data_IF_898133629165
#
_entry.id   IF_898133629165
#
_cell.length_a   1.000
_cell.length_b   1.000
_cell.length_c   1.000
_cell.angle_alpha   90.00
_cell.angle_beta   90.00
_cell.angle_gamma   90.00
#
_symmetry.space_group_name_H-M   'P 1'
#
loop_
_entity.id
_entity.type
_entity.pdbx_description
1 polymer ?
#
# COMPACT_ATOMS: atom_id res chain seq x y z
N UNK A 1 14.00 -9.29 11.88
CA UNK A 1 14.17 -8.14 12.37
C UNK A 1 13.66 -7.01 11.32
N UNK A 2 12.70 -6.37 12.90
CA UNK A 2 11.69 -5.16 11.95
C UNK A 2 12.48 -4.23 12.10
N UNK A 3 12.67 -3.20 11.67
CA UNK A 3 12.77 -2.12 11.72
C UNK A 3 11.67 -1.34 10.88
N UNK A 4 11.19 0.13 12.02
CA UNK A 4 10.24 1.37 11.58
C UNK A 4 10.94 2.53 11.00
N UNK A 5 10.62 3.18 9.83
CA UNK A 5 10.66 4.37 9.64
C UNK A 5 9.96 4.48 9.48
N UNK A 6 9.88 6.59 8.42
CA UNK A 6 8.98 7.12 7.63
C UNK A 6 9.66 7.82 6.27
N UNK A 7 9.70 7.57 5.15
CA UNK A 7 9.92 7.95 4.19
C UNK A 7 8.53 9.51 4.10
N UNK A 8 10.07 10.46 3.75
CA UNK A 8 9.24 11.57 4.23
C UNK A 8 9.87 12.55 2.68
N UNK A 9 8.63 12.77 1.63
CA UNK A 9 9.01 13.42 0.44
C UNK A 9 7.88 13.80 0.00
N UNK A 10 7.74 14.82 -1.11
CA UNK A 10 6.82 15.56 -1.95
C UNK A 10 5.62 16.08 -0.91
N UNK A 11 5.81 16.14 0.44
CA UNK A 11 5.07 16.76 1.56
C UNK A 11 4.77 15.69 2.22
N UNK A 12 4.87 14.36 1.69
CA UNK A 12 4.23 13.28 2.57
C UNK A 12 5.27 12.84 3.76
N UNK A 13 4.52 12.06 4.58
CA UNK A 13 5.29 11.21 5.45
C UNK A 13 4.68 9.72 5.52
N UNK A 14 5.13 8.62 5.14
CA UNK A 14 4.97 7.29 4.69
C UNK A 14 5.29 6.67 5.71
N UNK A 15 4.21 5.90 6.43
CA UNK A 15 4.81 4.79 7.63
C UNK A 15 5.35 4.02 7.15
N UNK A 16 6.58 3.27 7.16
CA UNK A 16 7.10 1.90 6.53
C UNK A 16 7.86 1.03 7.99
N UNK A 17 7.49 0.12 7.28
CA UNK A 17 8.10 -1.22 8.35
C UNK A 17 8.78 -2.11 7.08
N UNK A 18 10.52 -2.20 7.47
CA UNK A 18 11.84 -2.45 6.94
C UNK A 18 11.96 -3.80 7.82
N UNK A 19 11.70 -5.53 7.09
CA UNK A 19 12.11 -6.00 7.43
C UNK A 19 13.22 -7.34 7.11
N UNK A 20 14.47 -7.27 7.43
CA UNK A 20 15.23 -8.04 6.89
C UNK A 20 15.83 -9.19 7.87
N UNK A 21 16.90 -10.12 7.43
CA UNK A 21 17.89 -10.96 8.43
C UNK A 21 18.41 -10.38 8.87
N UNK A 22 19.07 -11.02 10.16
CA UNK A 22 19.91 -10.31 11.47
C UNK A 22 21.55 -9.93 11.14
N UNK A 23 21.90 -10.81 10.02
CA UNK A 23 23.07 -10.25 8.85
C UNK A 23 23.20 -9.04 8.23
N UNK A 24 21.81 -8.65 7.90
CA UNK A 24 21.26 -7.46 6.83
C UNK A 24 20.96 -6.45 7.74
N UNK A 25 21.11 -6.19 9.20
CA UNK A 25 20.48 -5.19 10.11
C UNK A 25 21.36 -4.08 9.60
N UNK A 26 22.84 -4.04 9.05
CA UNK A 26 23.31 -2.42 9.33
C UNK A 26 23.27 -2.73 7.59
N UNK A 27 23.19 -3.39 6.29
CA UNK A 27 22.87 -3.24 5.15
C UNK A 27 22.45 -1.91 4.21
N UNK A 28 23.36 -1.42 3.70
CA UNK A 28 22.65 -0.11 2.77
C UNK A 28 22.05 -0.70 1.83
N UNK A 29 21.97 -1.67 1.40
CA UNK A 29 21.58 -2.35 -0.57
C UNK A 29 21.37 -4.45 -0.09
N UNK A 30 20.40 -3.84 -0.87
CA UNK A 30 19.22 -5.63 -0.76
C UNK A 30 19.85 -5.56 -2.34
N UNK A 31 19.84 -7.03 -2.65
CA UNK A 31 19.73 -7.36 -3.85
C UNK A 31 18.14 -7.68 -4.41
N UNK A 32 17.62 -7.71 -3.74
CA UNK A 32 16.40 -7.72 -3.99
C UNK A 32 14.85 -6.97 -3.01
N UNK A 33 14.06 -6.54 -3.14
CA UNK A 33 12.97 -5.59 -2.23
C UNK A 33 11.67 -6.25 -2.37
N UNK A 34 11.28 -6.95 -1.62
CA UNK A 34 9.21 -6.94 -2.04
C UNK A 34 9.15 -6.18 -1.02
N UNK A 35 8.05 -5.36 -1.81
CA UNK A 35 7.13 -4.44 -1.37
C UNK A 35 5.78 -4.92 -1.09
N UNK A 36 5.10 -5.11 0.24
CA UNK A 36 4.36 -5.31 0.68
C UNK A 36 3.51 -4.78 1.09
N UNK A 37 1.97 -4.68 0.72
CA UNK A 37 1.22 -4.09 0.60
C UNK A 37 -0.46 -4.69 1.06
N UNK A 38 -1.04 -4.03 2.37
CA UNK A 38 -2.28 -4.95 2.54
C UNK A 38 -3.91 -4.16 2.24
N UNK A 39 -4.64 -5.05 2.93
CA UNK A 39 -5.98 -4.38 2.12
C UNK A 39 -7.08 -3.16 2.73
N UNK A 40 -8.29 -3.25 2.56
CA UNK A 40 -8.48 -2.00 2.87
C UNK A 40 -8.56 -2.09 4.33
N UNK A 41 -9.21 -0.79 5.33
CA UNK A 41 -8.99 -0.99 6.19
C UNK A 41 -8.27 -1.68 7.33
N UNK A 42 -7.51 -2.09 6.84
CA UNK A 42 -5.92 -3.14 7.32
C UNK A 42 -5.04 -2.28 7.51
N UNK A 43 -3.09 -2.63 7.84
CA UNK A 43 -2.26 -1.78 8.05
C UNK A 43 -1.22 -2.57 8.01
N UNK A 44 0.35 -2.27 7.68
CA UNK A 44 1.38 -3.15 7.58
C UNK A 44 1.72 -3.39 8.73
N UNK A 45 1.15 -3.63 10.21
CA UNK A 45 1.27 -4.53 11.21
C UNK A 45 0.76 -6.08 11.37
N UNK A 46 0.02 -5.93 10.25
CA UNK A 46 -0.41 -7.53 9.95
C UNK A 46 0.46 -8.51 10.60
N UNK A 47 0.10 -9.74 10.93
CA UNK A 47 0.80 -10.71 11.28
C UNK A 47 1.20 -11.46 9.99
N UNK A 48 0.40 -11.46 9.01
CA UNK A 48 0.69 -11.64 7.81
C UNK A 48 1.80 -11.41 7.10
N UNK A 49 1.95 -10.09 6.72
CA UNK A 49 3.19 -9.37 6.60
C UNK A 49 4.44 -9.33 7.10
N UNK A 50 3.93 -9.65 8.41
CA UNK A 50 5.68 -10.17 9.37
C UNK A 50 5.88 -11.88 9.00
N UNK A 51 4.86 -12.57 9.11
CA UNK A 51 5.46 -13.78 8.86
C UNK A 51 5.76 -14.01 7.30
N UNK A 52 4.95 -12.89 6.07
CA UNK A 52 5.67 -13.61 4.85
C UNK A 52 7.19 -12.57 5.26
N UNK A 53 7.17 -11.62 5.35
CA UNK A 53 9.07 -11.16 5.72
C UNK A 53 9.90 -11.91 6.57
N UNK A 54 9.59 -12.38 7.44
CA UNK A 54 10.45 -13.57 8.04
C UNK A 54 10.60 -14.44 7.23
N UNK A 55 10.10 -14.80 6.86
CA UNK A 55 10.38 -16.43 6.07
C UNK A 55 10.78 -15.88 4.61
N UNK A 56 10.62 -15.02 4.17
CA UNK A 56 11.15 -14.65 3.14
C UNK A 56 12.97 -14.44 3.39
N UNK A 57 13.09 -13.43 4.24
CA UNK A 57 14.59 -13.25 4.60
C UNK A 57 15.17 -13.72 5.61
N UNK A 58 14.43 -14.81 6.26
CA UNK A 58 15.66 -15.96 6.70
C UNK A 58 15.99 -16.83 5.77
N UNK A 59 14.94 -17.25 4.40
CA UNK A 59 15.54 -18.70 3.74
C UNK A 59 16.19 -17.76 2.31
N UNK A 60 16.13 -16.57 2.15
CA UNK A 60 16.58 -16.31 1.02
C UNK A 60 17.63 -15.04 1.43
N UNK A 61 18.75 -15.48 1.45
CA UNK A 61 19.74 -13.75 1.41
C UNK A 61 20.37 -12.71 0.98
N UNK A 62 19.84 -11.75 0.91
CA UNK A 62 20.03 -10.56 0.42
C UNK A 62 18.69 -9.78 -0.15
N UNK A 63 17.44 -10.66 0.34
CA UNK A 63 15.97 -9.94 0.68
C UNK A 63 16.03 -9.02 1.60
N UNK A 64 15.18 -7.78 1.48
CA UNK A 64 14.33 -7.04 2.50
C UNK A 64 12.93 -7.45 1.73
N UNK A 65 12.18 -6.53 3.06
CA UNK A 65 10.78 -6.37 2.90
C UNK A 65 10.45 -5.24 3.12
N UNK A 66 9.57 -4.39 2.65
CA UNK A 66 9.42 -3.03 3.04
C UNK A 66 7.81 -3.26 2.88
N UNK A 67 7.12 -3.17 4.70
CA UNK A 67 5.58 -3.04 4.22
C UNK A 67 5.57 -1.22 4.70
N UNK A 68 4.34 -0.70 4.15
CA UNK A 68 3.96 0.78 4.64
C UNK A 68 2.21 1.02 4.72
N UNK A 69 2.01 1.99 5.49
CA UNK A 69 0.31 2.30 5.80
C UNK A 69 -0.31 2.84 4.10
N UNK A 70 -1.21 2.65 3.62
CA UNK A 70 -1.79 3.22 2.65
C UNK A 70 -2.29 4.64 3.03
N UNK A 71 -2.94 5.59 2.24
CA UNK A 71 -3.29 7.23 2.80
C UNK A 71 -4.39 6.63 3.62
N UNK A 72 -4.48 7.51 4.47
CA UNK A 72 -5.38 6.88 6.03
C UNK A 72 -5.52 5.58 6.64
N UNK A 73 -4.68 4.68 6.46
CA UNK A 73 -4.59 3.87 7.07
C UNK A 73 -3.64 3.88 8.03
N UNK A 74 -3.38 2.41 9.20
CA UNK A 74 -2.64 2.49 9.82
C UNK A 74 -2.36 3.58 10.70
N UNK A 75 -1.32 3.75 10.73
CA UNK A 75 -0.43 5.18 11.47
C UNK A 75 -0.59 6.63 10.38
N UNK A 76 -1.00 6.53 9.37
CA UNK A 76 -0.92 7.19 8.47
C UNK A 76 -1.22 8.64 8.72
N UNK A 77 -1.21 10.03 8.81
CA UNK A 77 -1.92 11.07 9.03
C UNK A 77 -2.88 11.57 8.17
N UNK A 78 -3.06 11.09 7.07
CA UNK A 78 -4.29 11.98 5.72
C UNK A 78 -5.41 11.05 7.13
N UNK A 79 -6.34 11.91 5.83
CA UNK A 79 -7.71 11.72 6.54
C UNK A 79 -9.11 11.40 5.35
N UNK A 80 -7.97 12.08 4.38
CA UNK A 80 -9.22 11.81 2.77
C UNK A 80 -8.29 10.71 2.01
N UNK A 81 -9.06 9.93 1.78
CA UNK A 81 -8.36 8.67 0.77
C UNK A 81 -8.77 9.09 -0.76
N UNK A 82 -7.78 9.04 -1.07
CA UNK A 82 -7.76 9.21 -2.82
C UNK A 82 -6.88 7.93 -3.83
N UNK A 83 -7.43 7.52 -4.91
CA UNK A 83 -6.48 6.56 -6.06
C UNK A 83 -5.06 7.21 -6.06
N UNK A 84 -5.21 8.26 -6.72
CA UNK A 84 -3.54 8.99 -7.14
C UNK A 84 -2.72 9.14 -5.84
N UNK A 85 -3.60 9.67 -4.50
CA UNK A 85 -2.52 9.43 -3.17
C UNK A 85 -1.91 8.07 -3.49
N UNK A 86 -2.65 7.27 -3.25
CA UNK A 86 -2.19 5.77 -3.17
C UNK A 86 -1.27 5.55 -4.14
N UNK A 87 -1.42 5.84 -5.06
CA UNK A 87 -0.45 5.65 -6.63
C UNK A 87 0.88 6.29 -6.42
N UNK A 88 0.86 7.68 -5.52
CA UNK A 88 1.76 8.27 -5.36
C UNK A 88 2.62 7.85 -4.20
N UNK A 89 2.19 7.47 -3.49
CA UNK A 89 2.80 6.50 -2.05
C UNK A 89 3.66 5.13 -2.49
N UNK A 90 3.01 4.50 -3.46
CA UNK A 90 3.40 3.41 -4.06
C UNK A 90 4.60 3.96 -4.87
N UNK A 91 4.46 4.87 -5.73
CA UNK A 91 6.00 5.25 -6.68
C UNK A 91 7.00 5.81 -5.61
N UNK A 92 6.57 6.60 -4.73
CA UNK A 92 7.70 6.60 -3.49
C UNK A 92 8.19 5.61 -2.96
N UNK A 93 7.59 4.85 -2.53
CA UNK A 93 8.12 3.53 -1.73
C UNK A 93 8.80 2.92 -2.70
N UNK A 94 8.50 2.48 -3.82
CA UNK A 94 9.19 2.07 -4.86
C UNK A 94 10.59 2.80 -5.17
N UNK A 95 10.31 4.16 -5.33
CA UNK A 95 11.62 4.62 -5.72
C UNK A 95 12.69 4.83 -4.38
N UNK A 96 12.33 4.53 -3.53
CA UNK A 96 13.07 4.36 -1.95
C UNK A 96 13.60 3.41 -1.78
N UNK A 97 12.79 2.01 -2.41
CA UNK A 97 13.67 1.03 -2.59
C UNK A 97 14.77 1.18 -3.27
N UNK A 98 14.64 1.50 -4.82
CA UNK A 98 15.93 1.52 -5.59
C UNK A 98 16.65 2.55 -5.36
N UNK A 99 16.65 4.07 -4.81
CA UNK A 99 17.91 4.69 -4.36
C UNK A 99 18.27 5.01 -3.02
N UNK A 100 16.85 4.37 -2.39
CA UNK A 100 18.29 4.29 -0.06
C UNK A 100 18.33 2.89 -0.33
N UNK A 101 17.38 1.81 -0.52
CA UNK A 101 18.10 0.35 -0.23
C UNK A 101 18.89 -0.07 -0.71
N UNK A 102 18.92 0.53 -2.48
CA UNK A 102 20.37 0.27 -3.56
C UNK A 102 19.92 -0.90 -4.11
N UNK A 103 18.02 -1.63 -3.91
CA UNK A 103 17.74 -2.72 -4.25
C UNK A 103 18.13 -2.49 -6.14
N UNK A 104 18.58 -3.74 -6.54
CA UNK A 104 18.83 -4.17 -8.04
C UNK A 104 17.37 -4.88 -8.57
N UNK A 105 16.79 -5.51 -7.90
CA UNK A 105 15.28 -5.66 -8.47
C UNK A 105 14.18 -5.50 -7.13
N UNK A 106 13.19 -4.90 -7.61
CA UNK A 106 12.05 -4.65 -6.83
C UNK A 106 10.91 -5.31 -7.22
N UNK A 107 10.34 -6.19 -5.97
CA UNK A 107 8.83 -6.87 -6.49
C UNK A 107 7.84 -7.19 -5.57
N UNK A 108 6.78 -7.07 -6.20
CA UNK A 108 5.63 -6.34 -5.16
C UNK A 108 4.63 -7.95 -4.78
N UNK A 109 4.15 -7.97 -3.71
CA UNK A 109 3.15 -8.61 -2.77
C UNK A 109 2.18 -7.49 -2.47
N UNK A 110 1.07 -7.78 -2.87
CA UNK A 110 0.14 -7.19 -2.69
C UNK A 110 -1.77 -8.06 -2.38
N UNK A 111 -2.30 -7.26 -1.33
CA UNK A 111 -3.70 -7.87 -0.43
C UNK A 111 -4.73 -7.23 -1.19
N UNK A 112 -6.24 -7.95 -2.07
CA UNK A 112 -7.22 -7.13 -1.71
C UNK A 112 -6.76 -5.79 -2.06
N UNK A 113 -7.60 -4.85 -1.61
CA UNK A 113 -7.40 -2.82 -2.01
C UNK A 113 -5.97 -2.78 -2.70
N UNK A 114 -4.87 -3.39 -1.47
CA UNK A 114 -3.61 -3.23 -2.42
C UNK A 114 -3.47 -3.94 -3.58
N UNK A 115 -4.02 -5.04 -3.83
CA UNK A 115 -3.97 -5.71 -5.39
C UNK A 115 -4.52 -5.02 -6.93
N UNK A 116 -5.47 -4.37 -6.25
CA UNK A 116 -6.77 -3.42 -6.93
C UNK A 116 -5.63 -2.04 -7.18
N UNK A 117 -4.90 -1.36 -6.32
CA UNK A 117 -4.23 -0.53 -6.77
C UNK A 117 -2.73 -0.88 -7.26
N UNK A 118 -2.34 -2.21 -7.09
CA UNK A 118 -1.07 -2.26 -7.67
C UNK A 118 -1.53 -2.47 -9.30
N UNK A 119 -2.31 -3.49 -9.80
CA UNK A 119 -3.11 -2.84 -11.15
C UNK A 119 -3.58 -2.01 -11.73
N UNK A 120 -3.89 -1.24 -10.88
CA UNK A 120 -4.26 0.36 -11.68
C UNK A 120 -2.78 1.03 -11.46
N UNK A 121 -1.68 0.77 -10.89
CA UNK A 121 -0.48 1.23 -11.07
C UNK A 121 0.51 0.96 -12.47
N UNK A 122 0.21 -0.56 -12.37
CA UNK A 122 0.79 -0.79 -13.49
C UNK A 122 0.14 -0.31 -14.79
N UNK A 123 -1.10 0.22 -14.80
CA UNK A 123 -1.87 0.16 -16.03
C UNK A 123 -0.93 2.21 -16.52
N UNK A 124 -1.34 2.81 -15.26
CA UNK A 124 -1.12 4.15 -15.02
C UNK A 124 0.14 5.23 -14.87
N UNK A 125 0.92 4.09 -14.12
CA UNK A 125 2.88 4.62 -14.27
C UNK A 125 3.29 3.71 -14.46
N UNK A 126 3.01 2.12 -14.66
CA UNK A 126 3.82 1.44 -15.45
C UNK A 126 4.61 0.64 -14.83
N UNK A 127 4.94 -0.80 -15.04
CA UNK A 127 6.06 -1.83 -14.44
C UNK A 127 7.23 -1.67 -14.10
N UNK A 128 7.30 -1.34 -12.31
CA UNK A 128 9.16 -1.01 -11.89
C UNK A 128 9.23 -2.69 -11.44
N UNK A 129 8.25 -3.69 -11.37
CA UNK A 129 8.75 -4.67 -10.44
C UNK A 129 8.44 -6.02 -11.48
N UNK A 130 9.90 -6.36 -11.12
CA UNK A 130 10.54 -7.64 -11.65
C UNK A 130 9.14 -9.17 -11.40
N UNK A 131 8.56 -8.51 -10.03
CA UNK A 131 7.81 -10.03 -10.00
C UNK A 131 6.38 -9.34 -9.41
N UNK A 132 5.57 -9.78 -9.59
CA UNK A 132 4.33 -9.54 -9.08
C UNK A 132 3.16 -10.67 -8.20
N UNK A 133 3.06 -10.63 -7.15
CA UNK A 133 1.89 -11.67 -6.54
C UNK A 133 0.65 -10.88 -5.91
N UNK A 134 -0.24 -11.37 -6.43
CA UNK A 134 -1.52 -10.97 -5.84
C UNK A 134 -2.33 -11.75 -4.95
N UNK A 135 -2.59 -11.41 -4.12
CA UNK A 135 -3.90 -12.48 -2.62
C UNK A 135 -4.88 -11.19 -3.09
N UNK A 136 -6.14 -12.54 -3.34
CA UNK A 136 -7.42 -11.97 -3.84
C UNK A 136 -7.67 -10.61 -4.39
N UNK A 137 -7.09 -10.30 -4.75
CA UNK A 137 -6.90 -8.85 -5.60
C UNK A 137 -8.60 -8.27 -6.16
N UNK A 138 -8.83 -7.32 -4.98
CA UNK A 138 -10.69 -6.78 -5.19
C UNK A 138 -10.41 -6.01 -6.80
N UNK A 139 -10.39 -6.62 -7.52
CA UNK A 139 -10.91 -6.23 -9.32
C UNK A 139 -12.14 -5.65 -9.51
N UNK A 140 -13.38 -5.74 -8.80
CA UNK A 140 -14.22 -5.41 -8.71
C UNK A 140 -14.23 -3.91 -7.40
N UNK A 141 -13.63 -3.82 -6.95
CA UNK A 141 -13.60 -2.43 -6.10
C UNK A 141 -14.27 -1.38 -5.61
N UNK A 142 -15.29 -1.11 -6.96
CA UNK A 142 -16.58 -0.21 -7.10
C UNK A 142 -17.29 -0.89 -6.41
N UNK A 143 -18.15 -1.93 -7.19
CA UNK A 143 -18.96 -2.57 -6.97
C UNK A 143 -19.03 -3.14 -5.20
N UNK A 144 -17.65 -3.53 -5.26
CA UNK A 144 -17.21 -4.15 -3.16
C UNK A 144 -17.94 -3.03 -2.46
N UNK A 145 -17.19 -2.05 -2.98
CA UNK A 145 -17.24 -0.38 -1.61
C UNK A 145 -18.69 0.14 -1.86
N UNK A 146 -19.08 0.45 -3.15
CA UNK A 146 -20.27 1.67 -3.24
C UNK A 146 -21.78 0.58 -3.23
N UNK A 147 -21.42 -1.36 -3.13
CA UNK A 147 -22.85 -1.63 -3.01
C UNK A 147 -23.32 -1.53 -1.51
N UNK A 148 -22.12 -1.03 -0.39
CA UNK A 148 -22.31 -0.93 0.27
C UNK A 148 -22.33 0.25 1.36
N UNK A 149 -22.56 1.45 0.89
CA UNK A 149 -22.95 2.63 1.12
C UNK A 149 -24.38 2.72 1.20
N UNK A 150 -24.78 3.51 2.57
CA UNK A 150 -25.77 3.49 2.37
C UNK A 150 -26.81 4.70 1.77
N UNK A 151 -27.91 4.48 1.76
CA UNK A 151 -28.23 5.56 0.37
C UNK A 151 -28.44 6.98 0.66
N UNK A 152 -28.56 7.09 2.19
CA UNK A 152 -27.93 7.92 2.63
C UNK A 152 -26.54 9.39 2.00
N UNK A 153 -25.96 7.82 2.39
CA UNK A 153 -24.86 8.75 1.98
C UNK A 153 -24.49 8.75 0.67
N UNK A 154 -24.66 8.01 -0.39
CA UNK A 154 -25.13 8.23 -2.00
C UNK A 154 -25.84 9.57 -1.67
N UNK A 155 -26.76 9.84 -1.54
CA UNK A 155 -27.48 11.26 -1.11
C UNK A 155 -26.61 11.97 -1.10
N UNK A 156 -25.59 12.07 -0.48
CA UNK A 156 -24.35 13.07 0.32
C UNK A 156 -23.40 13.08 -0.75
N UNK A 157 -23.26 11.69 -1.08
CA UNK A 157 -22.06 11.78 -2.69
C UNK A 157 -22.74 12.30 -3.80
N UNK A 158 -23.92 12.38 -4.23
CA UNK A 158 -24.51 12.83 -5.18
C UNK A 158 -24.71 14.98 -5.00
N UNK A 159 -24.81 14.93 -4.03
CA UNK A 159 -24.15 16.37 -3.44
C UNK A 159 -23.50 16.94 -3.76
N UNK A 160 -22.01 16.24 -3.91
CA UNK A 160 -20.88 16.66 -3.94
C UNK A 160 -20.17 17.00 -2.40
N UNK A 161 -20.91 16.39 -0.98
CA UNK A 161 -20.64 16.22 0.47
C UNK A 161 -19.52 15.02 0.56
N UNK A 162 -18.69 15.14 0.84
CA UNK A 162 -17.76 13.28 1.49
C UNK A 162 -18.51 13.24 2.59
N UNK A 163 -18.25 11.71 2.47
CA UNK A 163 -18.71 10.41 3.42
C UNK A 163 -17.65 10.29 4.42
N UNK A 164 -18.19 9.00 5.57
CA UNK A 164 -16.86 8.48 6.14
C UNK A 164 -17.96 6.95 6.09
N UNK A 165 -16.10 6.46 5.80
CA UNK A 165 -16.19 4.87 5.03
C UNK A 165 -14.45 4.66 6.36
N UNK A 166 -14.71 2.94 6.38
CA UNK A 166 -13.78 1.92 6.78
C UNK A 166 -14.58 1.35 8.16
N UNK A 167 -13.86 0.69 8.93
CA UNK A 167 -14.01 -0.04 9.65
C UNK A 167 -13.82 0.29 11.29
N UNK A 168 -12.60 0.20 11.78
CA UNK A 168 -11.86 0.58 13.16
C UNK A 168 -11.62 2.28 13.03
N UNK A 169 -10.76 2.69 11.65
CA UNK A 169 -10.31 4.15 11.34
C UNK A 169 -11.58 4.08 9.92
N UNK A 170 -11.76 5.82 10.43
CA UNK A 170 -12.86 5.73 9.64
C UNK A 170 -11.83 7.31 8.81
N UNK A 171 -12.45 6.79 7.49
CA UNK A 171 -11.55 7.79 6.78
C UNK A 171 -12.50 8.47 5.66
N UNK A 172 -12.39 9.22 5.35
CA UNK A 172 -13.18 10.52 4.63
C UNK A 172 -13.21 10.30 2.99
N UNK A 173 -14.02 10.04 1.74
CA UNK A 173 -13.96 10.09 0.81
C UNK A 173 -15.01 10.51 -0.07
N UNK A 174 -14.98 10.82 -1.51
CA UNK A 174 -15.95 11.78 -2.10
C UNK A 174 -16.42 11.01 -3.42
N UNK A 175 -17.40 11.82 -4.19
CA UNK A 175 -18.16 11.05 -5.61
C UNK A 175 -16.88 10.80 -6.42
N UNK A 176 -15.47 11.70 -6.29
CA UNK A 176 -14.35 11.42 -7.43
C UNK A 176 -13.70 10.15 -6.73
N UNK A 177 -13.28 9.84 -5.79
CA UNK A 177 -12.77 8.50 -5.32
C UNK A 177 -13.56 7.57 -6.25
N UNK A 178 -14.91 7.00 -5.79
CA UNK A 178 -15.58 6.30 -6.66
C UNK A 178 -15.75 6.12 -7.78
N UNK A 179 -15.79 7.82 -8.35
CA UNK A 179 -15.64 7.68 -10.02
C UNK A 179 -13.94 6.75 -10.49
N UNK A 180 -12.83 7.17 -9.77
CA UNK A 180 -11.69 6.80 -10.06
C UNK A 180 -11.81 4.97 -10.13
N UNK A 181 -12.68 4.75 -8.90
CA UNK A 181 -12.35 3.23 -8.84
C UNK A 181 -13.21 2.66 -9.94
N UNK A 182 -14.01 3.12 -10.96
CA UNK A 182 -14.89 2.35 -12.18
C UNK A 182 -13.69 2.54 -13.15
N UNK A 183 -12.80 3.29 -13.07
CA UNK A 183 -11.93 3.58 -14.08
C UNK A 183 -10.91 2.43 -14.27
#
# INVERSE_FOLDING_TARGET
MEKHFDINEQGLSIRCKLICSASDKTARSFDHIAIVTHGFGSNKETAGTSNFGEHLTSKYKGWGVIAFDWPCHGMDARKKLTVGECLTYLTIVTEYAKRELQAKDVCIYSTSLGGYLTLRYLIEVGNPFRKIALRCPAIHMYETMYSRIPDADKTKLAKGKEIQVGFERKMKVDQAFFDDLKS
#
